data_IF_595515601609
#
_entry.id   IF_595515601609
#
_cell.length_a   1.000
_cell.length_b   1.000
_cell.length_c   1.000
_cell.angle_alpha   90.00
_cell.angle_beta   90.00
_cell.angle_gamma   90.00
#
_symmetry.space_group_name_H-M   'P 1'
#
loop_
_entity.id
_entity.type
_entity.pdbx_description
1 polymer ?
#
# COMPACT_ATOMS: atom_id res chain seq x y z
N UNK A 1 16.23 13.79 12.50
CA UNK A 1 15.27 13.55 12.65
C UNK A 1 15.36 12.00 11.59
N UNK A 2 16.26 12.17 10.67
CA UNK A 2 16.64 11.00 9.88
C UNK A 2 17.13 10.16 10.45
N UNK A 3 18.29 10.27 11.07
CA UNK A 3 19.39 9.47 11.92
C UNK A 3 18.31 8.35 12.93
N UNK A 4 17.60 8.92 13.67
CA UNK A 4 16.49 8.30 14.33
C UNK A 4 15.82 7.37 13.67
N UNK A 5 14.96 7.52 12.69
CA UNK A 5 14.54 6.95 11.80
C UNK A 5 14.92 6.24 10.98
N UNK A 6 16.26 6.12 10.48
CA UNK A 6 17.29 5.39 9.72
C UNK A 6 17.69 4.42 10.87
N UNK A 7 18.18 4.80 12.04
CA UNK A 7 18.02 3.38 13.35
C UNK A 7 17.35 2.81 13.53
N UNK A 8 15.60 2.97 13.30
CA UNK A 8 14.47 1.84 13.80
C UNK A 8 14.54 1.06 12.90
N UNK A 9 14.63 1.83 11.43
CA UNK A 9 14.60 1.28 10.19
C UNK A 9 15.30 -0.13 10.03
N UNK A 10 16.93 0.51 10.55
CA UNK A 10 17.77 -0.72 10.29
C UNK A 10 17.17 -2.10 11.48
N UNK A 11 16.89 -1.25 12.93
CA UNK A 11 16.35 -2.17 13.75
C UNK A 11 15.44 -3.33 13.09
N UNK A 12 14.50 -2.92 12.47
CA UNK A 12 13.18 -3.53 11.88
C UNK A 12 13.77 -4.41 10.66
N UNK A 13 14.19 -3.75 9.41
CA UNK A 13 14.42 -4.28 8.10
C UNK A 13 15.52 -5.15 8.46
N UNK A 14 16.61 -4.40 9.16
CA UNK A 14 17.99 -5.06 9.25
C UNK A 14 18.78 -3.85 8.32
N UNK A 15 20.02 -3.46 8.65
CA UNK A 15 21.03 -2.81 7.89
C UNK A 15 21.09 -2.40 6.85
N UNK A 16 21.54 -3.14 5.99
CA UNK A 16 21.64 -3.54 4.43
C UNK A 16 20.23 -2.85 3.80
N UNK A 17 18.69 -4.20 4.08
CA UNK A 17 17.41 -3.79 3.60
C UNK A 17 17.52 -2.69 3.80
N UNK A 18 17.45 -1.58 4.69
CA UNK A 18 16.81 -0.32 5.23
C UNK A 18 17.43 1.32 4.55
N UNK A 19 18.95 0.49 4.74
CA UNK A 19 19.89 1.49 3.65
C UNK A 19 19.96 1.55 2.00
N UNK A 20 19.42 0.35 1.67
CA UNK A 20 19.16 0.49 0.40
C UNK A 20 17.41 0.95 -0.42
N UNK A 21 16.69 0.88 0.69
CA UNK A 21 15.59 1.33 0.49
C UNK A 21 15.43 3.10 0.53
N UNK A 22 16.19 3.25 1.24
CA UNK A 22 16.64 4.69 1.44
C UNK A 22 16.84 5.39 -0.03
N UNK A 23 18.17 4.60 0.22
CA UNK A 23 19.23 4.87 -0.76
C UNK A 23 18.38 5.24 -2.18
N UNK A 24 17.65 4.40 -2.58
CA UNK A 24 16.64 3.89 -4.11
C UNK A 24 15.96 5.38 -3.98
N UNK A 25 15.44 5.72 -2.84
CA UNK A 25 14.19 6.99 -2.71
C UNK A 25 14.96 8.30 -2.89
N UNK A 26 16.35 8.28 -2.32
CA UNK A 26 17.13 9.39 -2.18
C UNK A 26 17.61 9.59 -3.81
N UNK A 27 18.27 8.57 -4.83
CA UNK A 27 18.56 8.38 -5.64
C UNK A 27 17.13 8.56 -6.69
N UNK A 28 16.44 8.38 -6.54
CA UNK A 28 15.45 8.48 -7.87
C UNK A 28 14.53 9.99 -7.64
N UNK A 29 14.74 10.47 -6.18
CA UNK A 29 14.25 12.35 -6.29
C UNK A 29 15.46 12.93 -6.82
N UNK A 30 16.75 12.45 -6.76
CA UNK A 30 17.58 13.38 -6.90
C UNK A 30 17.80 12.92 -8.84
N UNK A 31 16.83 12.06 -9.46
CA UNK A 31 17.18 11.96 -11.13
C UNK A 31 16.36 13.17 -11.42
N UNK A 32 15.16 13.11 -10.92
CA UNK A 32 13.82 13.83 -11.07
C UNK A 32 14.21 15.45 -10.98
N UNK A 33 14.92 15.68 -9.85
CA UNK A 33 15.13 16.84 -9.68
C UNK A 33 16.71 17.12 -10.58
N UNK A 34 17.16 16.68 -10.97
CA UNK A 34 18.71 16.36 -11.85
C UNK A 34 18.96 16.15 -12.67
N UNK A 35 17.49 16.54 -13.63
CA UNK A 35 17.75 16.53 -15.11
C UNK A 35 18.85 16.76 -15.38
N UNK A 36 19.51 15.83 -16.08
CA UNK A 36 20.41 15.57 -17.23
C UNK A 36 20.37 16.16 -18.24
N UNK A 37 20.77 17.27 -18.75
CA UNK A 37 21.14 18.07 -20.37
C UNK A 37 20.88 17.46 -21.63
N UNK A 38 19.62 16.87 -21.51
CA UNK A 38 18.89 16.65 -22.54
C UNK A 38 17.99 16.98 -23.69
N UNK A 39 18.26 18.11 -24.81
CA UNK A 39 16.97 18.84 -25.25
C UNK A 39 15.92 18.40 -26.15
N UNK A 40 15.57 17.01 -25.97
CA UNK A 40 14.59 16.92 -27.17
C UNK A 40 14.11 15.50 -26.68
N UNK A 41 13.17 15.46 -25.74
CA UNK A 41 12.28 14.78 -24.76
C UNK A 41 10.73 15.69 -24.95
N UNK A 42 9.37 15.12 -25.63
CA UNK A 42 8.52 15.84 -25.73
C UNK A 42 7.60 16.08 -23.96
N UNK A 43 8.13 15.05 -23.63
CA UNK A 43 7.94 15.21 -22.77
C UNK A 43 7.99 16.07 -21.28
N UNK A 44 9.05 16.87 -21.73
CA UNK A 44 9.69 18.23 -21.06
C UNK A 44 9.17 19.09 -21.85
N UNK A 45 7.94 19.11 -22.33
CA UNK A 45 7.57 20.51 -22.77
C UNK A 45 6.24 20.88 -21.54
N UNK A 46 6.17 21.73 -21.08
CA UNK A 46 5.70 22.05 -19.60
C UNK A 46 3.88 22.32 -20.11
N UNK A 47 4.08 22.93 -21.71
CA UNK A 47 2.73 23.13 -21.96
C UNK A 47 2.18 21.45 -22.56
N UNK A 48 2.13 20.52 -22.75
CA UNK A 48 1.86 19.39 -22.90
C UNK A 48 0.80 18.78 -22.47
N UNK A 49 1.23 19.17 -20.88
CA UNK A 49 0.11 18.69 -19.64
C UNK A 49 -1.05 19.33 -19.34
N UNK A 50 -0.61 20.94 -20.24
CA UNK A 50 -1.61 21.78 -19.99
C UNK A 50 -2.87 21.29 -21.42
N UNK A 51 -2.00 21.15 -22.51
CA UNK A 51 -2.56 21.02 -23.76
C UNK A 51 -3.41 19.41 -23.67
N UNK A 52 -3.00 18.64 -23.49
CA UNK A 52 -3.61 17.47 -23.07
C UNK A 52 -4.88 17.58 -22.13
N UNK A 53 -4.52 17.70 -21.06
CA UNK A 53 -5.51 18.49 -19.58
C UNK A 53 -7.25 19.10 -20.84
N UNK A 54 -6.66 20.03 -21.49
CA UNK A 54 -7.35 20.89 -22.32
C UNK A 54 -8.26 20.03 -23.29
N UNK A 55 -7.62 19.08 -23.82
CA UNK A 55 -8.30 18.33 -24.95
C UNK A 55 -9.39 17.23 -23.96
N UNK A 56 -8.58 16.76 -22.96
CA UNK A 56 -9.44 15.30 -22.11
C UNK A 56 -10.95 16.24 -21.73
N UNK A 57 -10.25 17.50 -21.03
CA UNK A 57 -11.66 18.71 -20.80
C UNK A 57 -12.76 18.81 -21.76
N UNK A 58 -12.36 19.71 -23.27
CA UNK A 58 -13.20 19.67 -24.09
C UNK A 58 -13.86 18.29 -25.12
N UNK A 59 -12.98 17.55 -24.82
CA UNK A 59 -13.85 15.90 -25.07
C UNK A 59 -14.91 15.39 -24.12
N UNK A 60 -14.40 16.19 -22.63
CA UNK A 60 -15.27 15.51 -21.29
C UNK A 60 -14.63 14.10 -20.87
N UNK A 61 -13.64 13.51 -21.40
CA UNK A 61 -12.95 12.39 -20.77
C UNK A 61 -12.67 12.90 -19.23
N UNK A 62 -11.88 14.37 -19.15
CA UNK A 62 -11.55 14.35 -17.87
C UNK A 62 -12.42 14.83 -16.78
N UNK A 63 -13.48 14.92 -17.04
CA UNK A 63 -14.89 15.30 -16.06
C UNK A 63 -15.57 13.59 -16.07
N UNK A 64 -14.98 12.59 -16.73
CA UNK A 64 -15.59 11.07 -16.93
C UNK A 64 -14.47 10.50 -16.06
N UNK A 65 -13.30 10.79 -15.72
CA UNK A 65 -11.95 10.58 -15.21
C UNK A 65 -12.68 10.77 -13.56
N UNK A 66 -12.64 12.45 -13.63
CA UNK A 66 -12.95 12.94 -11.76
C UNK A 66 -14.55 11.77 -11.52
N UNK A 67 -15.44 11.80 -12.06
CA UNK A 67 -16.36 11.10 -12.01
C UNK A 67 -15.86 9.61 -11.66
N UNK A 68 -15.67 8.77 -12.69
CA UNK A 68 -15.41 6.76 -12.23
C UNK A 68 -14.60 7.31 -11.21
N UNK A 69 -13.56 8.22 -10.93
CA UNK A 69 -12.28 7.98 -9.38
C UNK A 69 -12.94 8.64 -7.86
N UNK A 70 -14.57 8.82 -7.89
CA UNK A 70 -15.75 9.42 -7.19
C UNK A 70 -16.61 8.08 -7.39
N UNK A 71 -16.53 7.25 -7.97
CA UNK A 71 -17.57 5.96 -8.20
C UNK A 71 -16.73 4.75 -7.26
N UNK A 72 -16.61 4.98 -6.41
CA UNK A 72 -16.25 3.96 -5.00
C UNK A 72 -16.84 2.78 -4.98
N UNK A 73 -16.78 1.53 -5.39
CA UNK A 73 -18.17 0.67 -5.43
C UNK A 73 -17.27 -0.49 -4.17
N UNK A 74 -17.86 -0.90 -3.73
CA UNK A 74 -17.70 -2.55 -2.69
C UNK A 74 -17.86 -3.53 -3.39
N UNK A 75 -16.65 -4.19 -3.51
CA UNK A 75 -16.62 -5.48 -4.00
C UNK A 75 -16.38 -6.50 -3.40
N UNK A 76 -16.99 -8.22 -3.16
CA UNK A 76 -17.12 -8.73 -2.11
C UNK A 76 -16.53 -10.46 -3.25
N UNK A 77 -15.51 -10.42 -3.03
CA UNK A 77 -15.26 -11.83 -3.47
C UNK A 77 -14.75 -12.81 -2.15
N UNK A 78 -15.73 -14.27 -3.03
CA UNK A 78 -15.22 -15.45 -1.66
C UNK A 78 -14.14 -15.73 -2.44
N UNK A 79 -13.57 -16.84 -0.83
CA UNK A 79 -11.87 -17.25 -1.15
C UNK A 79 -12.47 -18.70 -0.54
N UNK A 80 -12.50 -19.89 -1.17
CA UNK A 80 -12.22 -21.37 -0.86
C UNK A 80 -10.90 -21.83 -0.89
N UNK A 81 -11.03 -22.30 0.64
CA UNK A 81 -9.52 -22.81 0.36
C UNK A 81 -9.50 -24.36 1.58
N UNK A 82 -9.71 -25.55 1.26
CA UNK A 82 -8.81 -26.20 2.02
C UNK A 82 -7.96 -26.21 3.41
N UNK A 83 -7.41 -25.40 3.30
CA UNK A 83 -6.40 -25.15 3.99
C UNK A 83 -6.91 -24.31 5.72
N UNK A 84 -7.89 -23.20 4.94
CA UNK A 84 -8.78 -22.35 6.01
C UNK A 84 -9.17 -22.87 7.08
N UNK A 85 -8.55 -22.44 8.67
CA UNK A 85 -9.42 -23.57 9.56
C UNK A 85 -10.54 -22.88 9.71
N UNK A 86 -11.77 -23.94 10.46
CA UNK A 86 -13.10 -23.88 10.51
C UNK A 86 -13.22 -22.83 11.19
N UNK A 87 -13.04 -22.10 12.35
CA UNK A 87 -13.35 -20.92 12.86
C UNK A 87 -12.69 -19.37 12.40
N UNK A 88 -11.74 -19.98 11.27
CA UNK A 88 -12.25 -18.73 10.13
C UNK A 88 -13.05 -18.85 9.43
N UNK A 89 -14.22 -19.45 9.16
CA UNK A 89 -15.23 -19.64 7.80
C UNK A 89 -16.07 -18.65 8.12
N UNK A 90 -16.63 -17.57 6.85
CA UNK A 90 -16.93 -16.37 7.00
C UNK A 90 -16.63 -15.31 7.50
N UNK A 91 -14.49 -15.30 7.82
CA UNK A 91 -13.61 -14.66 8.26
C UNK A 91 -14.06 -12.96 6.94
N UNK A 92 -13.88 -12.23 7.52
CA UNK A 92 -13.83 -11.03 6.40
C UNK A 92 -12.99 -9.91 6.91
N UNK A 93 -12.26 -10.13 5.54
CA UNK A 93 -11.03 -8.73 5.18
C UNK A 93 -11.90 -7.41 4.24
N UNK A 94 -12.02 -6.60 4.77
CA UNK A 94 -11.93 -5.39 4.20
C UNK A 94 -10.62 -4.59 3.82
N UNK A 95 -10.43 -4.65 2.31
CA UNK A 95 -9.07 -4.42 1.64
C UNK A 95 -9.58 -2.73 1.27
N UNK A 96 -8.70 -1.95 1.34
CA UNK A 96 -8.50 -1.01 0.92
C UNK A 96 -7.41 -0.28 0.22
N UNK A 97 -6.81 0.11 -1.14
CA UNK A 97 -5.69 0.04 -1.56
C UNK A 97 -5.81 1.54 -2.75
N UNK A 98 -4.96 2.06 -3.06
CA UNK A 98 -4.65 3.21 -3.99
C UNK A 98 -5.11 3.81 -3.76
N UNK A 99 -5.37 4.94 -2.43
CA UNK A 99 -6.28 5.73 -2.21
C UNK A 99 -6.30 7.16 -2.66
N UNK A 100 -4.75 7.61 -3.16
CA UNK A 100 -3.73 8.71 -3.06
C UNK A 100 -4.42 9.92 -2.45
N UNK A 101 -4.25 9.54 -1.10
CA UNK A 101 -5.90 10.29 -0.47
C UNK A 101 -5.60 11.83 -0.31
N UNK A 102 -4.44 12.73 -1.07
CA UNK A 102 -4.14 14.18 -1.54
C UNK A 102 -4.62 14.56 -2.88
N UNK A 103 -4.92 13.55 -3.28
CA UNK A 103 -5.73 13.72 -5.13
C UNK A 103 -7.57 14.19 -4.70
N UNK A 104 -8.27 13.61 -4.07
CA UNK A 104 -9.52 13.42 -4.40
C UNK A 104 -10.01 13.90 -2.79
N UNK A 105 -10.22 14.67 -2.53
CA UNK A 105 -11.02 14.55 -1.27
C UNK A 105 -12.77 13.87 -1.06
N UNK A 106 -13.10 14.72 -2.63
CA UNK A 106 -14.41 14.02 -3.15
C UNK A 106 -14.37 12.10 -2.83
N UNK A 107 -13.35 12.08 -3.15
CA UNK A 107 -13.00 10.42 -3.62
C UNK A 107 -13.18 10.35 -2.24
N UNK A 108 -12.40 10.75 -1.00
CA UNK A 108 -12.12 10.05 0.52
C UNK A 108 -13.28 10.45 1.46
N UNK A 109 -14.06 11.46 0.76
CA UNK A 109 -15.47 11.32 1.77
C UNK A 109 -16.30 10.31 1.20
N UNK A 110 -16.35 10.24 0.01
CA UNK A 110 -16.95 9.26 -0.57
C UNK A 110 -16.51 7.31 0.23
N UNK A 111 -15.23 7.40 0.22
CA UNK A 111 -14.40 6.18 0.90
C UNK A 111 -15.04 6.22 2.52
N UNK A 112 -14.96 7.05 3.45
CA UNK A 112 -15.48 7.47 4.55
C UNK A 112 -17.02 6.60 4.52
N UNK A 113 -17.88 7.11 3.88
CA UNK A 113 -19.27 7.05 4.07
C UNK A 113 -19.64 5.54 4.15
N UNK A 114 -18.60 5.09 2.83
CA UNK A 114 -19.01 3.77 2.57
C UNK A 114 -18.49 2.80 3.46
N UNK A 115 -17.12 2.81 4.27
CA UNK A 115 -16.49 2.35 5.26
C UNK A 115 -17.47 2.12 6.50
N UNK A 116 -17.98 3.36 6.97
CA UNK A 116 -18.85 3.04 8.21
C UNK A 116 -20.01 1.99 8.30
N UNK A 117 -20.42 2.20 6.76
CA UNK A 117 -21.69 0.80 6.92
C UNK A 117 -21.20 -0.49 7.00
N UNK A 118 -19.96 -1.16 6.69
CA UNK A 118 -19.47 -2.06 6.59
C UNK A 118 -19.01 -2.60 7.66
N UNK A 119 -19.31 -4.18 7.85
CA UNK A 119 -19.01 -5.34 9.14
C UNK A 119 -17.83 -5.83 8.19
N UNK A 120 -16.96 -5.82 8.89
CA UNK A 120 -15.86 -6.67 8.87
C UNK A 120 -14.91 -7.09 9.98
N UNK A 121 -14.23 -7.91 9.84
CA UNK A 121 -13.27 -8.51 10.76
C UNK A 121 -11.67 -8.10 10.63
N UNK A 122 -11.16 -8.07 10.10
CA UNK A 122 -9.98 -6.86 10.25
C UNK A 122 -9.84 -6.04 8.38
N UNK A 123 -9.22 -4.93 8.54
CA UNK A 123 -8.74 -3.78 7.52
C UNK A 123 -7.14 -4.58 7.34
N UNK A 124 -7.11 -4.10 5.65
CA UNK A 124 -5.69 -4.57 5.33
C UNK A 124 -5.83 -2.82 4.44
N UNK A 125 -4.69 -2.42 3.71
CA UNK A 125 -4.61 -1.19 3.47
C UNK A 125 -3.33 -1.45 2.71
N UNK A 126 -3.25 -1.72 1.29
CA UNK A 126 -2.12 -2.47 0.70
C UNK A 126 -1.62 -1.38 -0.33
N UNK A 127 -1.13 -0.27 0.02
CA UNK A 127 -0.10 0.89 -0.57
C UNK A 127 -0.73 1.83 -1.15
N UNK A 128 -0.20 2.76 -1.92
CA UNK A 128 -0.57 3.72 -2.45
C UNK A 128 -1.10 4.84 -1.41
N UNK A 129 -1.15 5.09 -0.59
CA UNK A 129 -1.18 6.34 0.70
C UNK A 129 -1.27 8.09 -0.41
N UNK A 130 -0.29 8.45 -0.93
CA UNK A 130 -0.18 9.49 -1.54
C UNK A 130 -0.26 9.65 -3.05
N UNK A 131 -0.36 10.61 -3.92
CA UNK A 131 -0.45 10.75 -5.30
C UNK A 131 0.72 11.23 -6.05
N UNK A 132 1.60 11.90 -5.22
CA UNK A 132 3.41 12.11 -6.14
C UNK A 132 4.00 10.97 -5.45
N UNK A 133 4.98 10.31 -6.56
CA UNK A 133 6.00 9.49 -6.20
C UNK A 133 6.57 9.68 -5.22
N UNK A 134 7.35 10.86 -5.34
CA UNK A 134 8.18 11.69 -4.31
C UNK A 134 7.69 12.77 -3.61
N UNK A 135 9.02 13.84 -3.01
CA UNK A 135 8.05 14.89 -2.29
C UNK A 135 7.38 14.58 -1.01
N UNK A 136 6.29 15.93 -0.89
CA UNK A 136 5.47 16.37 0.26
C UNK A 136 4.65 15.33 0.54
N UNK A 137 4.84 14.81 1.32
CA UNK A 137 3.85 13.60 1.71
C UNK A 137 2.21 13.98 2.89
N UNK A 138 2.57 15.44 3.79
CA UNK A 138 2.27 15.37 4.96
C UNK A 138 0.49 15.67 4.80
N UNK A 139 -0.15 16.25 3.92
CA UNK A 139 -1.08 16.03 3.61
C UNK A 139 -2.20 14.59 3.00
N UNK A 140 -1.47 13.94 2.13
CA UNK A 140 -1.81 12.33 2.10
C UNK A 140 -1.89 11.89 3.60
N UNK A 141 -0.76 11.85 4.94
CA UNK A 141 -0.91 11.52 5.79
C UNK A 141 -2.29 12.23 6.63
N UNK A 142 -2.58 13.24 6.56
CA UNK A 142 -3.52 14.22 7.30
C UNK A 142 -4.46 13.77 6.84
N UNK A 143 -5.04 13.43 5.33
CA UNK A 143 -6.07 12.91 4.98
C UNK A 143 -6.74 11.12 5.08
N UNK A 144 -5.49 10.41 5.21
CA UNK A 144 -5.45 8.90 5.74
C UNK A 144 -5.44 8.64 7.17
N UNK A 145 -5.50 9.96 8.02
CA UNK A 145 -5.80 10.49 9.39
C UNK A 145 -7.14 10.02 9.83
N UNK A 146 -8.26 10.47 8.82
CA UNK A 146 -9.13 11.02 9.02
C UNK A 146 -10.06 9.40 8.62
N UNK A 147 -10.10 8.77 7.31
CA UNK A 147 -10.18 7.59 7.40
C UNK A 147 -9.77 6.54 7.92
N UNK A 148 -8.29 6.52 8.74
CA UNK A 148 -8.46 5.42 9.60
C UNK A 148 -8.48 6.08 11.23
N UNK A 149 -9.38 6.53 11.54
CA UNK A 149 -10.25 6.95 12.31
C UNK A 149 -11.37 6.43 12.46
N UNK A 150 -11.98 6.16 10.87
CA UNK A 150 -12.86 5.38 11.13
C UNK A 150 -13.02 4.02 10.93
N UNK A 151 -12.08 3.52 10.82
CA UNK A 151 -11.70 1.71 10.21
C UNK A 151 -12.09 1.49 11.91
N UNK A 152 -12.76 0.35 12.01
CA UNK A 152 -12.85 -1.02 12.86
C UNK A 152 -11.30 -1.43 12.62
N UNK A 153 -10.59 -1.52 13.58
CA UNK A 153 -9.03 -2.51 14.43
C UNK A 153 -9.38 -3.66 14.59
N UNK A 154 -8.69 -5.03 14.09
CA UNK A 154 -7.05 -4.61 13.20
C UNK A 154 -7.07 -3.95 12.09
N UNK A 155 -6.18 -2.87 11.86
CA UNK A 155 -6.20 -2.33 10.63
C UNK A 155 -4.38 -2.82 9.82
N UNK A 156 -4.02 -3.15 8.86
CA UNK A 156 -2.80 -3.70 8.68
C UNK A 156 -2.45 -2.92 7.48
N UNK A 157 -1.00 -2.94 7.49
CA UNK A 157 -0.87 -2.43 5.94
C UNK A 157 0.44 -2.65 5.04
N UNK A 158 0.71 -2.34 3.58
CA UNK A 158 1.86 -2.51 3.41
C UNK A 158 1.76 -0.81 2.26
N UNK A 159 3.56 -0.74 2.32
CA UNK A 159 3.80 0.57 1.36
C UNK A 159 3.68 0.49 -0.08
N UNK A 160 2.55 1.42 -1.04
CA UNK A 160 2.86 0.75 -2.49
C UNK A 160 4.38 1.51 -2.52
N UNK A 161 4.44 1.80 -4.21
CA UNK A 161 5.62 2.28 -4.80
C UNK A 161 5.41 3.86 -5.02
N UNK A 162 4.17 4.49 -4.95
CA UNK A 162 3.97 5.82 -4.32
C UNK A 162 4.77 6.51 -3.06
N UNK A 163 4.76 5.27 -1.65
CA UNK A 163 4.76 5.60 -0.69
C UNK A 163 6.49 5.75 -0.24
N UNK A 164 6.72 6.70 0.58
CA UNK A 164 8.43 6.51 1.12
C UNK A 164 8.32 5.88 2.29
N UNK A 165 8.85 5.62 2.72
CA UNK A 165 9.54 4.28 4.06
C UNK A 165 9.16 5.42 5.02
N UNK A 166 9.57 6.44 4.81
CA UNK A 166 9.27 8.06 5.81
C UNK A 166 7.91 7.64 6.10
N UNK A 167 6.88 7.49 5.43
CA UNK A 167 5.45 7.54 6.19
C UNK A 167 5.23 6.69 7.17
N UNK A 168 6.11 5.76 7.18
CA UNK A 168 5.80 4.73 8.52
C UNK A 168 5.56 5.36 9.70
N UNK A 169 6.27 6.13 10.71
CA UNK A 169 6.31 6.43 11.73
C UNK A 169 4.65 7.43 11.66
N UNK A 170 4.01 7.58 11.30
CA UNK A 170 2.81 8.64 10.90
C UNK A 170 1.91 7.67 10.41
N UNK A 171 1.29 6.37 9.61
CA UNK A 171 1.04 6.04 9.47
C UNK A 171 0.87 4.72 10.74
N UNK A 172 1.45 4.51 11.23
CA UNK A 172 1.60 3.69 13.04
C UNK A 172 1.11 4.33 14.10
N UNK A 173 1.33 5.90 14.04
CA UNK A 173 0.68 7.16 14.63
C UNK A 173 -0.64 6.56 14.90
N UNK A 174 -1.26 6.12 13.96
CA UNK A 174 -2.64 6.41 13.14
C UNK A 174 -3.54 4.69 13.65
N UNK A 175 -2.68 4.15 14.37
CA UNK A 175 -3.07 2.92 14.58
C UNK A 175 -2.59 1.48 13.72
N UNK A 176 -2.32 1.83 12.46
CA UNK A 176 -2.21 0.88 11.31
C UNK A 176 -0.74 0.33 11.11
N UNK A 177 -1.09 -1.12 11.24
CA UNK A 177 0.11 -2.21 11.58
C UNK A 177 0.66 -2.42 9.99
N UNK A 178 1.66 -1.29 10.07
CA UNK A 178 2.34 -1.90 8.94
C UNK A 178 3.32 -2.85 8.63
N UNK A 179 3.36 -4.07 7.80
CA UNK A 179 3.99 -4.88 7.40
C UNK A 179 5.20 -4.57 6.83
N UNK A 180 6.55 -4.90 7.17
CA UNK A 180 7.53 -4.40 6.54
C UNK A 180 8.78 -5.93 6.14
N UNK A 181 8.13 -6.64 5.00
CA UNK A 181 8.68 -8.17 5.24
C UNK A 181 8.22 -8.75 6.42
N UNK A 182 7.59 -8.60 7.16
CA UNK A 182 7.01 -9.29 8.42
C UNK A 182 5.68 -10.22 7.90
N UNK A 183 5.59 -10.85 9.27
CA UNK A 183 4.42 -12.02 9.08
C UNK A 183 4.23 -11.40 10.54
N UNK A 184 2.71 -11.64 10.85
CA UNK A 184 1.85 -11.49 12.03
C UNK A 184 0.61 -13.05 12.00
N UNK A 185 0.39 -13.16 13.03
CA UNK A 185 -0.35 -14.58 13.50
C UNK A 185 -1.68 -13.74 13.95
N UNK A 186 -2.54 -13.94 13.23
CA UNK A 186 -4.24 -13.61 13.76
C UNK A 186 -4.97 -14.91 14.36
N UNK A 187 -4.87 -14.76 15.68
CA UNK A 187 -5.74 -16.12 15.75
C UNK A 187 -7.49 -16.02 16.26
N UNK A 188 -8.30 -17.23 16.45
CA UNK A 188 -9.24 -17.02 16.99
C UNK A 188 -9.71 -18.72 17.57
N UNK A 189 -9.62 -18.43 19.06
CA UNK A 189 -9.33 -19.32 20.16
C UNK A 189 -7.71 -20.15 19.64
N UNK A 190 -8.15 -21.71 19.23
CA UNK A 190 -6.97 -22.18 19.44
C UNK A 190 -6.53 -22.22 17.79
N UNK A 191 -7.19 -21.77 16.54
CA UNK A 191 -7.04 -21.65 15.17
C UNK A 191 -6.60 -20.37 15.36
N UNK A 192 -5.75 -20.27 13.93
CA UNK A 192 -4.86 -19.33 13.53
C UNK A 192 -4.55 -19.09 11.71
N UNK A 193 -4.66 -18.00 11.62
CA UNK A 193 -4.33 -17.87 10.18
C UNK A 193 -2.91 -16.76 9.74
N UNK A 194 -2.36 -16.51 8.87
CA UNK A 194 -1.15 -15.52 9.20
C UNK A 194 -1.33 -14.59 7.71
N UNK A 195 -1.02 -13.80 8.37
CA UNK A 195 -0.72 -12.07 7.48
C UNK A 195 0.37 -12.04 7.07
N UNK A 196 1.15 -11.78 6.17
CA UNK A 196 2.46 -11.09 6.00
C UNK A 196 2.35 -10.46 5.20
N UNK A 197 3.09 -9.33 5.11
CA UNK A 197 3.59 -8.06 4.38
C UNK A 197 4.32 -8.01 3.68
N UNK A 198 5.07 -7.52 2.56
CA UNK A 198 6.26 -7.19 2.17
C UNK A 198 6.49 -5.67 1.70
N UNK A 199 7.47 -5.22 1.11
CA UNK A 199 7.88 -4.23 0.59
C UNK A 199 7.69 -4.54 -0.76
N UNK A 200 7.72 -3.45 -1.67
CA UNK A 200 7.53 -3.57 -3.41
C UNK A 200 8.64 -3.97 -3.88
N UNK A 201 8.08 -4.84 -4.71
CA UNK A 201 8.57 -5.86 -5.44
C UNK A 201 8.81 -5.44 -7.24
N UNK A 202 8.30 -4.10 -7.20
CA UNK A 202 8.40 -3.68 -8.91
C UNK A 202 9.54 -2.61 -9.33
N UNK A 203 8.96 -1.52 -8.43
CA UNK A 203 9.60 -0.15 -8.19
C UNK A 203 10.86 -0.26 -7.44
N UNK A 204 10.53 -0.56 -6.10
CA UNK A 204 11.60 -0.46 -5.29
C UNK A 204 12.51 -2.09 -5.63
N UNK A 205 12.07 -3.11 -4.98
CA UNK A 205 12.59 -4.09 -5.30
C UNK A 205 13.49 -4.74 -4.12
N UNK A 206 13.00 -4.20 -2.99
CA UNK A 206 13.72 -4.88 -1.87
C UNK A 206 12.62 -5.07 -1.26
N UNK A 207 11.35 -6.34 -1.74
CA UNK A 207 10.97 -6.86 -1.36
C UNK A 207 11.92 -8.08 -0.59
N UNK A 208 11.33 -8.98 0.54
CA UNK A 208 11.88 -9.50 1.14
C UNK A 208 11.03 -10.75 1.21
N UNK A 209 10.03 -12.08 0.85
CA UNK A 209 9.53 -12.59 0.81
C UNK A 209 9.86 -13.79 1.50
N UNK A 210 11.06 -14.35 1.43
CA UNK A 210 11.79 -15.06 2.87
C UNK A 210 11.61 -15.00 3.94
N UNK A 211 12.28 -13.52 4.40
CA UNK A 211 12.05 -12.73 5.61
C UNK A 211 10.20 -13.30 6.00
N UNK A 212 9.81 -12.84 5.07
CA UNK A 212 8.13 -12.74 5.37
C UNK A 212 8.05 -13.87 5.38
N UNK A 213 8.10 -15.45 4.75
CA UNK A 213 7.70 -16.32 5.03
C UNK A 213 8.16 -17.25 6.13
N UNK A 214 9.41 -16.37 6.71
CA UNK A 214 10.27 -17.21 7.73
C UNK A 214 10.03 -18.01 9.01
N UNK A 215 8.25 -17.13 9.02
CA UNK A 215 7.72 -17.73 10.47
C UNK A 215 6.61 -18.37 10.12
N UNK A 216 6.07 -19.01 9.31
CA UNK A 216 4.93 -19.54 8.53
C UNK A 216 5.03 -21.09 9.41
N UNK A 217 4.42 -21.63 9.77
CA UNK A 217 4.22 -23.15 9.75
C UNK A 217 3.85 -23.55 8.93
N UNK A 218 4.18 -24.60 8.69
CA UNK A 218 4.49 -25.76 7.42
C UNK A 218 2.44 -26.27 7.49
N UNK A 219 2.03 -26.10 6.09
CA UNK A 219 0.52 -26.17 5.91
C UNK A 219 -0.37 -25.46 6.77
N UNK A 220 -0.22 -23.91 7.38
CA UNK A 220 -0.55 -22.84 7.90
C UNK A 220 -1.28 -22.31 6.87
N UNK A 221 -2.67 -21.52 6.79
CA UNK A 221 -3.11 -21.24 5.68
C UNK A 221 -3.02 -19.35 6.02
N UNK A 222 -1.83 -19.14 5.30
CA UNK A 222 -1.59 -17.62 4.46
C UNK A 222 -1.58 -16.80 3.80
N UNK A 223 -1.95 -15.22 4.12
CA UNK A 223 -1.99 -14.72 3.17
C UNK A 223 -0.89 -13.40 3.21
N UNK A 224 -0.40 -13.09 2.09
CA UNK A 224 0.62 -11.98 1.64
C UNK A 224 -0.31 -10.59 1.44
N UNK A 225 0.41 -9.73 1.77
CA UNK A 225 -0.12 -8.40 1.19
C UNK A 225 1.00 -8.09 0.59
N UNK A 226 1.07 -7.45 -0.46
CA UNK A 226 1.65 -7.06 -1.66
C UNK A 226 1.02 -5.83 -2.62
N UNK A 227 1.54 -4.70 -2.69
CA UNK A 227 1.38 -3.73 -3.62
C UNK A 227 1.11 -3.91 -4.87
N UNK A 228 1.98 -4.41 -5.50
CA UNK A 228 2.14 -5.33 -6.98
C UNK A 228 1.74 -6.78 -7.09
N UNK A 229 1.17 -7.13 -7.91
CA UNK A 229 0.70 -8.76 -8.10
C UNK A 229 1.83 -9.63 -8.95
N UNK A 230 2.68 -8.94 -8.90
CA UNK A 230 3.68 -9.41 -10.08
C UNK A 230 4.35 -11.05 -9.88
N UNK A 231 4.85 -10.83 -7.92
CA UNK A 231 4.91 -11.97 -7.42
C UNK A 231 4.42 -12.75 -6.73
N UNK A 232 3.11 -12.97 -7.45
CA UNK A 232 2.31 -14.48 -6.67
C UNK A 232 2.66 -15.68 -7.15
N UNK A 233 3.82 -15.92 -7.89
CA UNK A 233 4.06 -17.29 -8.18
C UNK A 233 5.14 -17.40 -6.93
N UNK A 234 5.66 -16.80 -6.63
CA UNK A 234 6.97 -16.44 -5.91
C UNK A 234 6.30 -17.12 -4.29
N UNK A 235 4.98 -15.81 -4.28
CA UNK A 235 3.81 -15.95 -3.24
C UNK A 235 3.26 -17.85 -2.96
N UNK A 236 3.37 -18.16 -4.04
CA UNK A 236 2.64 -19.31 -4.16
C UNK A 236 3.70 -20.25 -3.66
N UNK A 237 4.39 -20.25 -4.18
CA UNK A 237 6.24 -21.21 -3.80
C UNK A 237 6.55 -21.05 -2.64
N UNK A 238 6.41 -20.01 -1.84
CA UNK A 238 6.64 -19.76 -0.54
C UNK A 238 5.50 -20.06 0.77
N UNK A 239 4.76 -20.79 -0.03
CA UNK A 239 3.68 -20.87 0.52
C UNK A 239 2.60 -20.28 1.02
N UNK A 240 2.42 -19.11 0.48
CA UNK A 240 1.37 -18.22 0.78
C UNK A 240 -0.11 -19.08 -0.33
N UNK A 241 -1.41 -18.97 0.21
CA UNK A 241 -2.46 -19.41 -0.24
C UNK A 241 -3.70 -18.30 -1.16
N UNK A 242 -3.30 -17.04 -0.53
CA UNK A 242 -3.80 -15.48 -0.80
C UNK A 242 -3.06 -14.43 -0.71
N UNK A 243 -2.64 -13.74 -2.22
CA UNK A 243 -2.32 -12.62 -2.51
C UNK A 243 -3.45 -11.38 -2.67
#
# INVERSE_FOLDING_TARGET
MDDDLLSKLEQRLGRLQARQRLGIEIDHEAQIFGQGLNFFHIENWYSIHSVIRGVLKLSGLYWRGCRNAEHIVVRTNDVLSAKLPPLFDGFTILQISDTHADISQRAMRRLVELVDGLSYDLCVWTGDFRGATYGAYDAALMETAEIAGRLRQPVYGVLGNHDTIRMLPGLEAMGLRMLQNECETIRRDDEAIHLAGIDDAHYFRVDNIEKAAARLPEGAFAILLSHTPEIYRQAAHAGFDLL
#
